data_IF_907510984804
#
_entry.id   IF_907510984804
#
_cell.length_a   1.000
_cell.length_b   1.000
_cell.length_c   1.000
_cell.angle_alpha   90.00
_cell.angle_beta   90.00
_cell.angle_gamma   90.00
#
_symmetry.space_group_name_H-M   'P 1'
#
loop_
_entity.id
_entity.type
_entity.pdbx_description
1 polymer ?
#
# COMPACT_ATOMS: atom_id res chain seq x y z
N UNK A 1 -15.39 -14.16 -5.09
CA UNK A 1 -13.96 -13.98 -6.31
C UNK A 1 -14.78 -13.80 -7.13
N UNK A 2 -15.72 -14.70 -7.51
CA UNK A 2 -16.42 -14.68 -9.39
C UNK A 2 -17.47 -14.01 -9.11
N UNK A 3 -18.31 -13.39 -8.00
CA UNK A 3 -19.58 -12.56 -7.82
C UNK A 3 -18.63 -10.87 -7.75
N UNK A 4 -17.78 -10.93 -7.09
CA UNK A 4 -17.10 -9.74 -7.10
C UNK A 4 -16.99 -8.92 -8.67
N UNK A 5 -16.58 -9.73 -9.54
CA UNK A 5 -16.04 -9.89 -10.40
C UNK A 5 -17.21 -9.63 -11.82
N UNK A 6 -17.91 -10.10 -11.77
CA UNK A 6 -19.06 -9.83 -11.98
C UNK A 6 -20.14 -8.73 -11.87
N UNK A 7 -20.26 -8.46 -10.62
CA UNK A 7 -20.75 -7.01 -9.89
C UNK A 7 -19.64 -5.43 -10.34
N UNK A 8 -18.27 -5.93 -10.92
CA UNK A 8 -17.60 -4.84 -11.30
C UNK A 8 -17.85 -4.53 -12.94
N UNK A 9 -17.90 -5.64 -13.22
CA UNK A 9 -18.62 -5.76 -15.08
C UNK A 9 -19.76 -5.04 -14.94
N UNK A 10 -20.69 -5.22 -14.46
CA UNK A 10 -22.36 -4.67 -14.15
C UNK A 10 -22.07 -3.41 -13.75
N UNK A 11 -21.01 -3.24 -13.06
CA UNK A 11 -21.50 -1.51 -12.65
C UNK A 11 -20.55 -0.86 -13.83
N UNK A 12 -19.34 -1.10 -14.05
CA UNK A 12 -19.05 -0.42 -15.30
C UNK A 12 -19.36 -0.26 -16.48
N UNK A 13 -20.99 -1.05 -17.15
CA UNK A 13 -21.97 -1.35 -17.74
C UNK A 13 -22.41 0.00 -17.13
N UNK A 14 -23.32 0.06 -16.11
CA UNK A 14 -24.05 1.26 -15.34
C UNK A 14 -23.43 2.38 -15.30
N UNK A 15 -21.80 2.44 -15.50
CA UNK A 15 -21.24 3.70 -15.18
C UNK A 15 -21.35 4.17 -16.98
N UNK A 16 -20.84 3.25 -17.64
CA UNK A 16 -20.95 3.28 -19.39
C UNK A 16 -22.13 4.28 -19.88
N UNK A 17 -23.52 3.54 -19.59
CA UNK A 17 -24.19 3.71 -19.60
C UNK A 17 -24.84 5.76 -19.24
N UNK A 18 -25.05 5.95 -17.79
CA UNK A 18 -24.81 7.25 -17.58
C UNK A 18 -24.03 8.35 -18.09
N UNK A 19 -22.86 8.49 -18.58
CA UNK A 19 -21.95 8.94 -19.24
C UNK A 19 -22.31 8.74 -20.59
N UNK A 20 -22.80 8.30 -21.12
CA UNK A 20 -23.13 8.43 -22.70
C UNK A 20 -24.26 8.98 -22.32
N UNK A 21 -25.40 8.75 -21.39
CA UNK A 21 -26.75 10.02 -21.25
C UNK A 21 -26.66 11.20 -20.63
N UNK A 22 -25.48 11.49 -20.33
CA UNK A 22 -24.83 12.65 -19.54
C UNK A 22 -24.97 13.54 -21.10
N UNK A 23 -24.35 12.72 -22.30
CA UNK A 23 -23.80 13.65 -23.12
C UNK A 23 -22.67 13.96 -23.50
N UNK A 24 -21.82 13.57 -22.59
CA UNK A 24 -20.19 13.32 -22.35
C UNK A 24 -19.28 12.21 -23.64
N UNK A 25 -19.34 12.59 -24.90
CA UNK A 25 -19.30 11.47 -26.18
C UNK A 25 -17.75 10.93 -25.87
N UNK A 26 -16.44 12.09 -25.40
CA UNK A 26 -15.66 11.47 -24.93
C UNK A 26 -15.38 10.68 -23.86
N UNK A 27 -16.04 10.82 -22.53
CA UNK A 27 -15.92 9.79 -21.18
C UNK A 27 -17.22 8.70 -21.07
N UNK A 28 -17.93 8.74 -22.12
CA UNK A 28 -18.39 7.48 -22.65
C UNK A 28 -17.90 6.29 -22.92
N UNK A 29 -16.93 6.51 -24.12
CA UNK A 29 -16.04 6.14 -25.12
C UNK A 29 -15.10 5.81 -24.03
N UNK A 30 -14.31 6.18 -23.38
CA UNK A 30 -13.19 6.11 -22.41
C UNK A 30 -14.00 4.67 -21.35
N UNK A 31 -15.49 5.10 -20.57
CA UNK A 31 -15.75 3.74 -19.85
C UNK A 31 -16.52 2.66 -20.73
N UNK A 32 -16.20 2.47 -22.06
CA UNK A 32 -17.38 1.40 -23.01
C UNK A 32 -15.61 0.74 -23.17
N UNK A 33 -14.12 1.65 -23.37
CA UNK A 33 -13.06 0.97 -23.67
C UNK A 33 -12.82 -0.23 -22.42
N UNK A 34 -12.89 0.89 -20.97
CA UNK A 34 -12.98 0.18 -19.85
C UNK A 34 -13.79 -0.69 -19.60
N UNK A 35 -14.79 -1.34 -20.21
CA UNK A 35 -15.72 -2.27 -19.74
C UNK A 35 -15.49 -3.63 -20.53
N UNK A 36 -14.85 -2.75 -22.28
CA UNK A 36 -14.55 -3.91 -22.97
C UNK A 36 -13.53 -4.56 -22.16
N UNK A 37 -12.31 -3.73 -21.74
CA UNK A 37 -11.27 -4.28 -21.12
C UNK A 37 -11.63 -5.31 -19.85
N UNK A 38 -12.23 -4.86 -18.94
CA UNK A 38 -12.96 -5.14 -17.95
C UNK A 38 -13.59 -7.18 -18.26
N UNK A 39 -14.51 -7.06 -19.43
CA UNK A 39 -14.71 -8.56 -20.39
C UNK A 39 -13.51 -9.74 -20.59
N UNK A 40 -12.80 -8.84 -21.08
CA UNK A 40 -11.53 -9.34 -21.71
C UNK A 40 -10.68 -9.98 -20.48
N UNK A 41 -10.74 -8.96 -19.23
CA UNK A 41 -9.66 -9.55 -18.41
C UNK A 41 -10.53 -10.84 -17.09
N UNK A 42 -12.01 -10.97 -17.60
CA UNK A 42 -12.64 -11.53 -16.67
C UNK A 42 -12.47 -13.00 -17.40
N UNK A 43 -12.40 -12.86 -18.94
CA UNK A 43 -12.22 -14.50 -19.29
C UNK A 43 -11.12 -14.88 -19.24
N UNK A 44 -9.93 -13.87 -19.68
CA UNK A 44 -8.61 -14.24 -19.34
C UNK A 44 -8.12 -14.49 -18.05
N UNK A 45 -8.34 -14.12 -16.68
CA UNK A 45 -8.49 -15.10 -15.16
C UNK A 45 -9.16 -16.37 -14.80
N UNK A 46 -10.59 -16.56 -15.96
CA UNK A 46 -11.40 -16.84 -15.13
C UNK A 46 -10.90 -19.00 -14.77
N UNK A 47 -9.38 -19.40 -15.56
CA UNK A 47 -8.96 -20.41 -14.99
C UNK A 47 -8.30 -20.38 -13.89
N UNK A 48 -8.12 -18.80 -13.19
CA UNK A 48 -7.09 -18.88 -12.23
C UNK A 48 -7.99 -18.72 -10.82
N UNK A 49 -9.24 -18.06 -11.24
CA UNK A 49 -10.44 -17.82 -10.08
C UNK A 49 -10.07 -18.72 -8.90
N UNK A 50 -10.43 -20.42 -9.34
CA UNK A 50 -10.28 -21.05 -8.51
C UNK A 50 -9.04 -21.04 -6.95
N UNK A 51 -8.18 -20.81 -7.86
CA UNK A 51 -6.97 -20.85 -7.25
C UNK A 51 -7.11 -19.35 -6.18
N UNK A 52 -7.57 -18.25 -7.07
CA UNK A 52 -7.10 -17.29 -6.04
C UNK A 52 -8.09 -17.30 -5.06
N UNK A 53 -9.27 -17.88 -4.92
CA UNK A 53 -10.25 -18.38 -4.02
C UNK A 53 -10.14 -18.94 -2.97
N UNK A 54 -9.32 -20.44 -3.06
CA UNK A 54 -8.34 -20.85 -2.06
C UNK A 54 -7.88 -19.64 -1.54
N UNK A 55 -7.20 -19.40 -1.78
CA UNK A 55 -5.75 -18.77 -0.87
C UNK A 55 -6.88 -17.75 -0.04
N UNK A 56 -7.98 -17.07 -0.73
CA UNK A 56 -8.35 -15.85 0.23
C UNK A 56 -9.19 -16.45 1.18
N UNK A 57 -9.86 -18.21 0.76
CA UNK A 57 -10.32 -18.81 2.09
C UNK A 57 -9.39 -18.94 3.35
N UNK A 58 -8.25 -20.04 2.42
CA UNK A 58 -7.01 -20.05 3.73
C UNK A 58 -6.63 -18.64 4.37
N UNK A 59 -6.69 -17.74 3.63
CA UNK A 59 -6.23 -16.07 4.54
C UNK A 59 -7.34 -15.78 5.58
N UNK A 60 -8.77 -15.97 5.09
CA UNK A 60 -10.02 -15.74 5.85
C UNK A 60 -9.90 -15.96 7.39
N UNK A 61 -9.75 -17.53 6.91
CA UNK A 61 -9.06 -18.77 7.67
C UNK A 61 -8.68 -17.97 9.07
N UNK A 62 -7.43 -18.07 8.62
CA UNK A 62 -6.11 -17.30 9.23
C UNK A 62 -6.87 -16.23 10.11
N UNK A 63 -7.35 -15.52 9.72
CA UNK A 63 -7.75 -14.12 10.39
C UNK A 63 -9.10 -14.67 11.06
N UNK A 64 -10.00 -15.25 10.58
CA UNK A 64 -11.06 -15.54 11.60
C UNK A 64 -10.76 -16.51 12.71
N UNK A 65 -9.77 -17.01 12.79
CA UNK A 65 -8.90 -17.49 14.04
C UNK A 65 -8.09 -16.85 14.66
N UNK A 66 -7.76 -15.45 14.44
CA UNK A 66 -6.98 -15.18 15.40
C UNK A 66 -7.43 -13.46 15.14
N UNK A 67 -9.17 -13.01 15.47
CA UNK A 67 -9.58 -11.78 15.39
C UNK A 67 -8.62 -10.61 16.29
N UNK A 68 -7.99 -10.82 17.47
CA UNK A 68 -7.32 -9.62 18.23
C UNK A 68 -6.25 -9.14 17.40
N UNK A 69 -5.74 -9.86 15.88
CA UNK A 69 -5.20 -9.80 15.16
C UNK A 69 -5.55 -7.94 14.25
N UNK A 70 -7.07 -8.34 14.09
CA UNK A 70 -7.64 -7.32 13.37
C UNK A 70 -7.86 -5.94 14.28
N UNK A 71 -8.05 -6.28 15.65
CA UNK A 71 -8.23 -5.21 16.32
C UNK A 71 -6.77 -4.22 16.55
N UNK A 72 -5.70 -5.16 16.10
CA UNK A 72 -4.17 -4.66 16.14
C UNK A 72 -3.95 -3.92 14.75
N UNK A 73 -4.69 -4.36 13.75
CA UNK A 73 -4.97 -3.65 12.07
C UNK A 73 -5.11 -1.90 12.25
N UNK A 74 -6.26 -2.26 12.92
CA UNK A 74 -7.05 -0.75 13.08
C UNK A 74 -6.37 -0.30 13.64
N UNK A 75 -5.61 -0.42 15.20
CA UNK A 75 -5.16 0.58 16.19
C UNK A 75 -4.07 0.93 15.50
N UNK A 76 -2.98 0.14 14.39
CA UNK A 76 -2.36 1.21 12.93
C UNK A 76 -2.95 2.04 12.29
N UNK A 77 -4.03 1.40 11.38
CA UNK A 77 -4.65 2.19 10.48
C UNK A 77 -4.96 3.37 10.87
N UNK A 78 -5.48 3.69 12.40
CA UNK A 78 -6.02 5.07 12.81
C UNK A 78 -4.48 5.77 13.50
N UNK A 79 -3.75 5.10 13.71
CA UNK A 79 -2.59 5.53 13.75
C UNK A 79 -1.42 6.71 12.86
N UNK A 80 -1.59 5.60 11.57
CA UNK A 80 -1.08 5.91 10.07
C UNK A 80 -1.92 7.00 10.26
N UNK A 81 -3.18 6.99 9.99
CA UNK A 81 -4.28 8.38 9.80
C UNK A 81 -3.94 9.45 10.61
N UNK A 82 -3.79 9.49 11.71
CA UNK A 82 -3.69 10.87 12.18
C UNK A 82 -2.35 11.20 12.46
N UNK A 83 -1.59 10.27 12.11
CA UNK A 83 -0.24 10.96 11.56
C UNK A 83 -0.26 11.82 10.32
N UNK A 84 -0.98 11.05 9.18
CA UNK A 84 -1.17 12.03 8.14
C UNK A 84 -2.16 13.31 8.34
N UNK A 85 -2.99 13.31 9.10
CA UNK A 85 -3.94 14.45 9.45
C UNK A 85 -3.02 15.54 9.69
N UNK A 86 -2.30 15.18 11.55
CA UNK A 86 -1.21 15.88 11.73
C UNK A 86 0.15 16.48 11.02
N UNK A 87 0.47 15.75 10.45
CA UNK A 87 1.49 16.14 9.21
C UNK A 87 1.04 16.52 8.28
N UNK A 88 0.15 16.96 7.34
CA UNK A 88 -0.62 17.40 6.72
C UNK A 88 -0.77 19.20 7.13
N UNK A 89 -1.30 19.28 8.18
CA UNK A 89 -1.65 20.55 9.05
C UNK A 89 -0.13 21.52 9.14
N UNK A 90 0.93 20.63 9.89
CA UNK A 90 1.96 20.71 9.94
C UNK A 90 3.02 20.97 8.74
N UNK A 91 2.66 20.65 7.84
CA UNK A 91 3.83 20.60 6.60
C UNK A 91 3.23 21.87 5.75
N UNK A 92 2.24 22.58 5.47
CA UNK A 92 1.53 23.34 5.31
C UNK A 92 1.97 24.92 5.70
N UNK A 93 2.33 25.04 7.14
CA UNK A 93 2.75 25.70 7.93
C UNK A 93 4.31 25.90 7.59
N UNK A 94 5.22 24.71 7.61
CA UNK A 94 6.57 24.41 7.48
C UNK A 94 6.76 24.94 6.09
N UNK A 95 5.73 24.66 5.10
CA UNK A 95 6.46 24.82 3.75
C UNK A 95 6.60 26.67 3.83
N UNK A 96 5.36 26.76 3.94
CA UNK A 96 4.88 28.05 3.69
C UNK A 96 6.56 28.98 4.13
N UNK A 97 6.95 28.66 5.74
CA UNK A 97 8.24 29.38 6.30
C UNK A 97 9.25 28.60 5.77
N UNK A 98 9.54 27.19 5.45
CA UNK A 98 10.89 27.43 4.74
C UNK A 98 10.92 26.02 3.83
N UNK A 99 10.89 26.84 2.60
CA UNK A 99 10.45 26.06 1.52
C UNK A 99 11.78 24.64 1.41
N UNK A 100 12.89 25.11 1.86
CA UNK A 100 13.92 24.35 1.77
C UNK A 100 13.94 22.56 2.61
N UNK A 101 12.64 23.01 3.43
CA UNK A 101 12.56 21.49 4.44
C UNK A 101 11.87 20.87 3.86
N UNK A 102 11.69 20.96 2.41
CA UNK A 102 10.51 19.83 1.51
C UNK A 102 10.93 18.57 1.76
N UNK A 103 11.94 18.09 1.75
CA UNK A 103 12.69 17.11 1.23
C UNK A 103 12.53 16.38 3.35
N UNK A 104 12.85 16.77 3.70
CA UNK A 104 12.97 16.17 5.48
C UNK A 104 11.49 16.12 6.18
N UNK A 105 10.37 16.78 5.06
CA UNK A 105 9.16 16.79 5.63
C UNK A 105 8.34 15.23 4.81
N UNK A 106 8.77 15.52 3.71
CA UNK A 106 8.38 14.06 2.86
C UNK A 106 9.24 12.62 3.22
N UNK A 107 10.49 12.76 3.68
CA UNK A 107 11.18 11.78 4.17
C UNK A 107 10.44 11.77 5.49
N UNK A 108 10.06 12.93 6.02
CA UNK A 108 9.40 12.04 7.98
C UNK A 108 8.04 11.26 7.54
N UNK A 109 7.82 11.70 6.69
CA UNK A 109 6.08 11.48 6.18
C UNK A 109 6.15 9.83 5.47
N UNK A 110 6.75 9.62 4.69
CA UNK A 110 6.95 8.25 4.00
C UNK A 110 7.83 7.32 4.90
N UNK A 111 8.82 7.68 5.96
CA UNK A 111 9.29 6.75 7.05
C UNK A 111 8.65 6.67 7.73
N UNK A 112 7.91 7.61 8.67
CA UNK A 112 6.77 7.23 9.82
C UNK A 112 5.75 6.08 9.18
N UNK A 113 4.76 6.51 7.96
CA UNK A 113 4.21 5.51 7.60
C UNK A 113 4.74 3.93 6.72
N UNK A 114 5.97 4.06 5.95
CA UNK A 114 6.63 2.83 6.08
C UNK A 114 7.19 1.74 7.55
N UNK A 115 7.27 2.46 8.29
CA UNK A 115 7.89 2.10 9.78
C UNK A 115 6.48 1.29 10.30
N UNK A 116 4.99 1.82 10.56
CA UNK A 116 4.09 1.41 10.67
C UNK A 116 3.53 0.23 10.03
N UNK A 117 3.24 0.67 8.66
CA UNK A 117 3.33 -0.38 7.93
C UNK A 117 3.95 -1.88 7.70
N UNK A 118 5.12 -1.91 8.22
CA UNK A 118 5.85 -2.46 8.29
C UNK A 118 6.31 -3.47 9.45
N UNK A 119 5.71 -2.71 10.50
CA UNK A 119 5.55 -3.65 11.79
C UNK A 119 4.50 -4.49 11.78
N UNK A 120 3.51 -3.49 11.14
CA UNK A 120 1.76 -4.08 10.76
C UNK A 120 2.12 -5.70 10.31
N UNK A 121 2.82 -5.47 9.08
CA UNK A 121 3.29 -6.45 8.16
C UNK A 121 4.02 -7.71 9.05
N UNK A 122 4.97 -7.51 9.75
CA UNK A 122 5.77 -8.71 10.56
C UNK A 122 5.69 -9.15 11.42
N UNK A 123 4.29 -8.32 12.65
CA UNK A 123 3.26 -8.69 13.71
C UNK A 123 2.50 -9.97 12.75
N UNK A 124 1.82 -9.63 11.80
CA UNK A 124 0.80 -10.29 10.97
C UNK A 124 1.58 -11.52 10.02
N UNK A 125 2.88 -11.55 9.84
CA UNK A 125 3.49 -12.50 9.22
C UNK A 125 3.80 -13.65 10.49
N UNK A 126 4.06 -13.03 11.40
CA UNK A 126 4.44 -14.03 13.07
C UNK A 126 2.94 -14.56 13.22
N UNK A 127 2.27 -13.98 13.24
CA UNK A 127 0.95 -15.22 14.02
C UNK A 127 0.43 -15.65 12.88
N UNK A 128 0.48 -15.47 11.64
CA UNK A 128 0.21 -16.98 10.24
C UNK A 128 0.93 -17.50 10.63
N UNK A 129 2.22 -17.31 10.60
CA UNK A 129 3.01 -18.43 10.26
C UNK A 129 2.79 -19.14 11.84
N UNK A 130 2.70 -18.96 12.91
CA UNK A 130 1.87 -19.75 14.13
C UNK A 130 0.66 -20.27 14.08
N UNK A 131 0.30 -19.63 13.26
CA UNK A 131 -1.16 -20.65 12.94
C UNK A 131 -1.23 -21.76 12.19
N UNK A 132 -0.06 -21.52 11.05
CA UNK A 132 0.01 -22.44 9.79
C UNK A 132 0.68 -23.59 10.34
N UNK A 133 1.96 -23.56 11.33
CA UNK A 133 3.09 -24.52 11.90
C UNK A 133 2.45 -25.19 13.26
N UNK A 134 1.77 -24.48 13.73
CA UNK A 134 1.21 -24.91 15.04
C UNK A 134 -0.57 -24.00 15.58
N UNK A 135 -1.06 -24.80 14.64
CA UNK A 135 -2.34 -23.90 14.94
C UNK A 135 -3.22 -24.02 16.65
N UNK A 136 -2.72 -25.08 17.09
CA UNK A 136 -3.14 -24.61 18.58
C UNK A 136 -2.77 -23.31 19.41
N UNK A 137 -1.66 -23.01 19.31
CA UNK A 137 -1.15 -22.11 19.87
C UNK A 137 -1.55 -20.61 19.36
N UNK A 138 -2.04 -20.36 17.93
CA UNK A 138 -2.60 -19.22 17.23
C UNK A 138 -4.15 -19.27 16.61
N UNK A 139 -5.08 -20.08 17.39
CA UNK A 139 -6.36 -19.99 17.55
C UNK A 139 -7.40 -19.55 18.18
N UNK A 140 -6.95 -18.50 18.79
CA UNK A 140 -7.86 -17.62 20.01
C UNK A 140 -7.72 -16.02 19.48
N UNK A 141 -8.94 -15.61 20.29
CA UNK A 141 -9.26 -14.30 20.00
C UNK A 141 -8.01 -13.12 20.36
N UNK A 142 -7.18 -13.66 21.88
CA UNK A 142 -6.17 -12.96 22.01
C UNK A 142 -5.14 -14.26 22.24
N UNK A 143 -4.90 -15.09 20.77
CA UNK A 143 -3.59 -15.66 21.60
C UNK A 143 -2.27 -15.56 21.71
N UNK A 144 -1.52 -15.89 22.34
CA UNK A 144 -0.23 -15.40 22.87
C UNK A 144 0.42 -15.49 21.85
N UNK A 145 0.12 -15.49 20.72
CA UNK A 145 1.10 -15.78 19.80
C UNK A 145 0.63 -14.60 19.17
N UNK A 146 -0.28 -13.76 18.80
CA UNK A 146 -0.96 -12.38 18.79
C UNK A 146 0.38 -11.02 19.50
N UNK A 147 0.15 -11.72 20.81
CA UNK A 147 1.55 -10.34 21.77
C UNK A 147 2.36 -10.97 21.77
N UNK A 148 2.91 -11.97 20.97
CA UNK A 148 4.37 -12.41 21.42
C UNK A 148 4.92 -11.73 19.87
N UNK A 149 4.34 -11.91 18.98
CA UNK A 149 4.65 -11.32 17.22
C UNK A 149 4.28 -9.96 17.84
N UNK A 150 3.69 -8.81 17.82
CA UNK A 150 3.75 -7.85 18.37
C UNK A 150 4.88 -7.29 19.46
N UNK A 151 4.88 -7.77 19.93
CA UNK A 151 6.24 -7.68 21.20
C UNK A 151 7.32 -7.68 19.95
N UNK A 152 8.08 -8.73 19.60
CA UNK A 152 9.07 -8.92 18.76
C UNK A 152 9.04 -7.52 17.76
N UNK A 153 8.29 -7.40 16.76
CA UNK A 153 8.00 -6.46 15.70
C UNK A 153 8.47 -5.27 16.48
N UNK A 154 7.79 -4.72 17.58
CA UNK A 154 7.50 -3.33 18.10
C UNK A 154 9.10 -3.45 19.05
N UNK A 155 9.76 -4.28 19.78
CA UNK A 155 11.21 -4.11 20.07
C UNK A 155 12.68 -4.76 19.33
N UNK A 156 12.53 -6.17 19.56
CA UNK A 156 13.87 -7.11 18.94
C UNK A 156 14.11 -6.95 17.08
N UNK A 157 12.61 -6.56 16.89
CA UNK A 157 13.06 -6.28 15.06
C UNK A 157 13.01 -5.11 14.83
N UNK A 158 12.29 -4.12 15.99
CA UNK A 158 11.82 -3.04 15.25
C UNK A 158 13.11 -1.55 14.57
N UNK A 159 14.71 -1.88 15.19
CA UNK A 159 15.61 -1.38 14.50
C UNK A 159 15.83 -1.87 12.90
N UNK A 160 15.65 -3.24 13.14
CA UNK A 160 15.61 -3.71 11.67
C UNK A 160 14.58 -2.81 10.20
N UNK A 161 13.24 -3.00 11.05
CA UNK A 161 12.46 -2.22 10.33
C UNK A 161 12.37 -0.82 9.94
N UNK A 162 12.89 -0.31 11.06
CA UNK A 162 13.00 1.39 10.47
C UNK A 162 13.82 1.30 10.05
N UNK A 163 15.35 0.76 9.74
CA UNK A 163 16.42 0.71 8.13
C UNK A 163 15.55 0.38 7.73
N UNK A 164 14.82 -0.46 7.00
CA UNK A 164 14.57 -1.08 5.83
C UNK A 164 13.78 0.10 5.13
N UNK A 165 12.57 0.88 6.24
CA UNK A 165 11.43 1.35 6.22
C UNK A 165 12.12 3.06 5.73
N UNK A 166 13.68 2.93 6.22
CA UNK A 166 14.39 4.63 5.77
C UNK A 166 14.31 4.12 4.08
N UNK A 167 15.41 2.87 3.68
CA UNK A 167 15.32 3.04 2.27
C UNK A 167 14.30 3.11 1.51
N UNK A 168 13.01 2.91 1.64
CA UNK A 168 11.99 3.18 0.85
C UNK A 168 11.55 4.54 0.89
N UNK A 169 11.49 4.97 1.82
CA UNK A 169 11.00 6.08 2.38
C UNK A 169 12.10 7.21 1.44
N UNK A 170 13.43 6.71 1.56
CA UNK A 170 14.73 7.46 1.00
C UNK A 170 14.23 7.61 -0.48
N UNK A 171 13.75 6.47 -1.10
CA UNK A 171 13.49 6.37 -2.67
C UNK A 171 11.95 7.33 -2.61
N UNK A 172 10.86 7.51 -2.01
CA UNK A 172 9.77 7.96 -2.01
C UNK A 172 9.66 9.27 -2.12
N UNK A 173 10.68 10.04 -0.96
CA UNK A 173 10.78 11.37 -0.52
C UNK A 173 11.60 12.11 -1.87
N UNK A 174 12.68 11.07 -2.31
CA UNK A 174 13.20 11.81 -3.76
C UNK A 174 12.47 11.61 -5.46
N UNK A 175 11.51 10.67 -5.21
CA UNK A 175 10.28 10.81 -6.23
C UNK A 175 9.37 11.86 -6.17
N UNK A 176 9.15 12.27 -4.65
CA UNK A 176 8.24 13.13 -4.86
C UNK A 176 9.16 14.67 -4.64
N UNK A 177 10.03 14.53 -4.40
CA UNK A 177 10.97 15.83 -4.55
C UNK A 177 10.90 16.44 -5.64
N UNK A 178 11.38 15.54 -6.81
CA UNK A 178 11.81 15.30 -8.01
C UNK A 178 10.45 15.46 -9.04
N UNK A 179 9.18 14.81 -8.38
CA UNK A 179 8.03 16.36 -9.06
C UNK A 179 7.21 17.10 -9.01
N UNK A 180 8.02 17.46 -7.36
CA UNK A 180 8.07 19.23 -7.41
C UNK A 180 8.87 20.14 -8.16
N UNK A 181 9.75 19.28 -8.09
CA UNK A 181 11.32 19.72 -8.78
C UNK A 181 10.84 20.66 -10.22
N UNK A 182 10.39 19.38 -10.99
CA UNK A 182 9.84 19.09 -12.23
C UNK A 182 9.08 20.91 -12.96
N UNK A 183 7.97 21.18 -11.76
CA UNK A 183 7.73 22.49 -12.27
C UNK A 183 8.46 23.80 -12.26
N UNK A 184 9.70 23.63 -11.64
CA UNK A 184 10.66 24.50 -11.48
C UNK A 184 11.71 24.54 -12.57
N UNK A 185 11.87 25.35 -13.52
CA UNK A 185 12.24 25.36 -14.89
C UNK A 185 14.20 25.33 -14.50
N UNK A 186 14.41 26.13 -13.26
CA UNK A 186 15.70 26.17 -12.99
C UNK A 186 16.18 25.11 -11.95
N UNK A 187 15.86 24.40 -12.25
CA UNK A 187 15.95 22.55 -11.18
C UNK A 187 16.38 21.62 -12.52
N UNK A 188 16.60 21.68 -13.64
CA UNK A 188 16.72 20.79 -14.34
C UNK A 188 17.67 19.71 -14.30
N UNK A 189 19.08 20.32 -13.81
CA UNK A 189 20.50 19.49 -13.64
C UNK A 189 19.85 18.40 -12.45
N UNK A 190 19.34 19.32 -11.06
CA UNK A 190 18.90 18.29 -10.35
C UNK A 190 17.61 17.28 -10.67
N UNK A 191 16.67 17.49 -10.92
CA UNK A 191 16.09 16.29 -11.46
C UNK A 191 16.44 15.14 -12.56
N UNK A 192 17.54 15.65 -13.53
CA UNK A 192 18.12 14.46 -14.33
C UNK A 192 18.99 13.67 -12.92
N UNK A 193 19.53 13.93 -12.45
CA UNK A 193 20.52 13.62 -11.55
C UNK A 193 19.73 12.66 -9.99
N UNK A 194 18.72 13.24 -9.74
CA UNK A 194 17.55 12.43 -9.24
C UNK A 194 17.18 11.07 -10.07
N UNK A 195 16.59 11.54 -11.36
CA UNK A 195 16.27 10.45 -12.10
C UNK A 195 17.30 9.55 -12.67
N UNK A 196 18.40 9.91 -12.68
CA UNK A 196 19.27 8.88 -12.63
C UNK A 196 19.97 7.84 -11.23
N UNK A 197 19.95 8.57 -9.99
CA UNK A 197 19.73 7.64 -9.02
C UNK A 197 18.64 7.00 -9.11
N UNK A 198 17.17 7.30 -9.16
CA UNK A 198 16.34 6.61 -8.95
C UNK A 198 15.98 5.10 -9.76
N UNK A 199 16.55 5.81 -11.42
CA UNK A 199 16.73 4.84 -12.36
C UNK A 199 17.83 3.48 -12.12
N UNK A 200 18.98 3.75 -11.49
CA UNK A 200 19.96 2.67 -10.56
C UNK A 200 19.36 2.06 -9.77
N UNK A 201 18.75 2.69 -8.72
CA UNK A 201 17.78 2.34 -7.78
C UNK A 201 16.58 1.16 -8.28
N UNK A 202 15.96 1.10 -9.03
CA UNK A 202 15.10 0.51 -9.48
C UNK A 202 15.33 -0.69 -10.88
N UNK A 203 16.53 -0.52 -11.18
CA UNK A 203 17.39 -1.68 -11.83
C UNK A 203 17.52 -2.67 -10.77
N UNK A 204 18.15 -1.75 -9.66
CA UNK A 204 18.71 -3.15 -8.53
C UNK A 204 17.72 -3.73 -7.87
N UNK A 205 16.43 -2.98 -7.68
CA UNK A 205 15.11 -3.93 -7.26
C UNK A 205 14.74 -4.80 -7.82
N UNK A 206 14.92 -4.57 -9.44
CA UNK A 206 14.21 -5.07 -10.58
C UNK A 206 15.25 -6.47 -10.68
N UNK A 207 16.64 -6.48 -10.24
CA UNK A 207 17.20 -7.79 -10.68
C UNK A 207 17.47 -8.26 -9.16
N UNK A 208 17.02 -7.74 -8.20
CA UNK A 208 16.74 -8.59 -6.37
C UNK A 208 15.02 -9.41 -6.83
N UNK A 209 14.18 -8.89 -7.69
CA UNK A 209 12.72 -9.78 -7.80
C UNK A 209 12.68 -10.34 -9.07
N UNK A 210 13.96 -10.71 -9.19
CA UNK A 210 13.81 -12.01 -10.77
C UNK A 210 14.41 -13.22 -9.63
#
# INVERSE_FOLDING_TARGET
VQLALYFYIGFSFVVMIIMFMAGSMLMGGLCALSFAISICYARAVQSRIPFAAANLNSALTAVRANLGLTAIAYVFMFAAFGYAIAWTTISNVVLDAYPGMAFLLFLSFYWTQQVLKNTMHVTTAGVIGTWWFAPDEASSYCSRSIGDSFVRSTTYSFGSICFGSLIVALIQALRQLNRHLRENRDAQLLVCLIDCILGCVEGLIEYFNK
#
